data_IF_746731018725
#
_entry.id   IF_746731018725
#
_cell.length_a   1.000
_cell.length_b   1.000
_cell.length_c   1.000
_cell.angle_alpha   90.00
_cell.angle_beta   90.00
_cell.angle_gamma   90.00
#
_symmetry.space_group_name_H-M   'P 1'
#
loop_
_entity.id
_entity.type
_entity.pdbx_description
1 polymer ?
#
# COMPACT_ATOMS: atom_id res chain seq x y z
N UNK A 1 -7.97 18.46 22.38
CA UNK A 1 -8.14 16.80 22.47
C UNK A 1 -9.18 16.76 21.66
N UNK A 2 -8.61 16.17 20.19
CA UNK A 2 -9.60 16.14 18.98
C UNK A 2 -9.83 14.06 19.83
N UNK A 3 -11.11 14.24 19.97
CA UNK A 3 -11.83 12.85 19.53
C UNK A 3 -11.99 12.28 18.42
N UNK A 4 -11.11 11.82 17.84
CA UNK A 4 -11.00 10.91 16.75
C UNK A 4 -12.40 9.97 16.84
N UNK A 5 -13.25 9.76 16.22
CA UNK A 5 -14.13 8.28 16.89
C UNK A 5 -13.53 7.16 15.99
N UNK A 6 -13.55 6.19 16.92
CA UNK A 6 -13.04 4.72 16.24
C UNK A 6 -14.27 4.46 15.43
N UNK A 7 -13.88 4.01 14.36
CA UNK A 7 -15.29 3.15 13.19
C UNK A 7 -15.47 4.67 12.12
N UNK A 8 -15.22 5.72 12.09
CA UNK A 8 -15.40 6.86 10.71
C UNK A 8 -15.50 6.04 9.10
N UNK A 9 -15.35 4.96 8.76
CA UNK A 9 -15.46 4.34 8.16
C UNK A 9 -13.96 4.37 7.02
N UNK A 10 -13.26 4.93 8.05
CA UNK A 10 -11.22 4.52 7.35
C UNK A 10 -10.95 3.92 6.58
N UNK A 11 -11.14 2.46 6.82
CA UNK A 11 -10.84 1.33 6.50
C UNK A 11 -11.52 0.90 5.24
N UNK A 12 -12.86 1.28 5.53
CA UNK A 12 -13.72 0.89 4.20
C UNK A 12 -13.29 2.11 2.91
N UNK A 13 -12.71 3.09 3.60
CA UNK A 13 -12.43 4.21 2.26
C UNK A 13 -11.34 3.49 1.96
N UNK A 14 -10.14 2.96 2.70
CA UNK A 14 -9.10 2.55 1.55
C UNK A 14 -8.96 1.23 1.39
N UNK A 15 -9.94 0.39 1.77
CA UNK A 15 -10.30 -1.12 0.76
C UNK A 15 -11.02 -0.21 -0.27
N UNK A 16 -11.75 0.60 -0.20
CA UNK A 16 -12.39 1.19 -1.73
C UNK A 16 -11.40 1.38 -2.61
N UNK A 17 -10.74 2.61 -2.06
CA UNK A 17 -9.16 3.07 -3.07
C UNK A 17 -8.53 2.64 -3.50
N UNK A 18 -8.09 0.88 -3.05
CA UNK A 18 -7.53 -0.22 -3.02
C UNK A 18 -7.97 -0.71 -4.30
N UNK A 19 -9.49 -0.95 -4.36
CA UNK A 19 -9.92 -2.02 -5.04
C UNK A 19 -9.90 -0.86 -6.60
N UNK A 20 -10.41 0.36 -6.09
CA UNK A 20 -10.57 1.01 -7.51
C UNK A 20 -9.43 1.57 -8.08
N UNK A 21 -8.41 1.45 -7.56
CA UNK A 21 -7.07 1.83 -8.24
C UNK A 21 -5.97 1.23 -8.73
N UNK A 22 -6.28 -0.17 -8.27
CA UNK A 22 -5.40 -1.19 -8.73
C UNK A 22 -5.67 -1.82 -9.64
N UNK A 23 -4.22 -1.96 -10.53
CA UNK A 23 -4.43 -2.40 -12.10
C UNK A 23 -5.03 -3.85 -12.09
N UNK A 24 -4.41 -4.74 -10.98
CA UNK A 24 -4.82 -5.94 -10.97
C UNK A 24 -6.17 -6.40 -10.61
N UNK A 25 -7.20 -5.71 -10.58
CA UNK A 25 -8.46 -5.39 -10.45
C UNK A 25 -9.36 -4.91 -11.26
N UNK A 26 -8.56 -4.49 -12.85
CA UNK A 26 -9.16 -4.20 -13.75
C UNK A 26 -10.13 -4.67 -13.86
N UNK A 27 -10.71 -5.94 -13.78
CA UNK A 27 -11.54 -7.67 -14.12
C UNK A 27 -12.28 -7.26 -13.56
N UNK A 28 -11.91 -7.09 -12.29
CA UNK A 28 -13.19 -7.09 -11.52
C UNK A 28 -13.97 -5.44 -11.41
N UNK A 29 -13.79 -4.34 -11.58
CA UNK A 29 -14.60 -2.69 -11.55
C UNK A 29 -15.77 -2.95 -12.12
N UNK A 30 -16.30 -3.72 -13.28
CA UNK A 30 -17.61 -3.38 -13.24
C UNK A 30 -18.48 -3.99 -12.04
N UNK A 31 -18.02 -5.33 -11.82
CA UNK A 31 -18.50 -5.91 -10.49
C UNK A 31 -18.46 -5.43 -9.21
N UNK A 32 -17.64 -4.46 -8.51
CA UNK A 32 -17.23 -4.02 -7.53
C UNK A 32 -17.99 -2.60 -7.63
N UNK A 33 -18.07 -1.71 -8.71
CA UNK A 33 -18.25 -0.88 -9.29
C UNK A 33 -19.47 -0.06 -10.08
N UNK A 34 -19.77 -1.14 -11.02
CA UNK A 34 -20.42 -0.56 -11.86
C UNK A 34 -21.78 0.41 -11.72
N UNK A 35 -22.54 -0.39 -10.62
CA UNK A 35 -23.63 0.17 -9.94
C UNK A 35 -23.71 1.03 -9.38
N UNK A 36 -22.27 1.98 -9.13
CA UNK A 36 -22.29 2.56 -7.93
C UNK A 36 -21.84 4.19 -8.86
N UNK A 37 -22.02 5.15 -8.63
CA UNK A 37 -22.04 6.50 -9.30
C UNK A 37 -20.19 6.71 -9.68
N UNK A 38 -19.08 6.51 -9.09
CA UNK A 38 -17.73 5.82 -9.31
C UNK A 38 -17.85 5.08 -10.59
N UNK A 39 -18.34 4.08 -10.37
CA UNK A 39 -18.38 3.04 -11.82
C UNK A 39 -19.04 3.95 -13.04
N UNK A 40 -20.13 4.19 -12.70
CA UNK A 40 -20.71 5.06 -13.62
C UNK A 40 -20.21 6.71 -14.49
N UNK A 41 -18.78 6.94 -13.69
CA UNK A 41 -18.31 8.16 -14.20
C UNK A 41 -16.84 8.11 -13.70
N UNK A 42 -16.27 6.70 -14.17
CA UNK A 42 -14.81 6.92 -13.53
C UNK A 42 -13.87 7.83 -13.75
N UNK A 43 -12.86 7.48 -12.94
CA UNK A 43 -11.76 8.72 -13.04
C UNK A 43 -10.68 8.17 -14.37
N UNK A 44 -10.04 9.07 -15.26
CA UNK A 44 -9.51 8.37 -16.29
C UNK A 44 -7.84 7.73 -15.61
N UNK A 45 -7.74 7.65 -14.13
CA UNK A 45 -7.15 6.46 -13.33
C UNK A 45 -7.11 5.59 -12.77
N UNK A 46 -8.64 4.75 -12.81
CA UNK A 46 -8.83 3.90 -12.27
C UNK A 46 -8.38 2.38 -12.87
N UNK A 47 -8.00 2.12 -11.88
CA UNK A 47 -7.40 0.28 -12.35
C UNK A 47 -5.95 0.99 -13.04
N UNK A 48 -5.44 1.94 -12.84
CA UNK A 48 -3.77 2.57 -13.60
C UNK A 48 -2.97 2.32 -12.60
N UNK A 49 -2.97 2.18 -11.42
CA UNK A 49 -2.01 2.28 -9.86
C UNK A 49 -1.59 0.45 -9.80
N UNK A 50 -0.31 0.62 -9.09
CA UNK A 50 0.07 0.05 -8.57
C UNK A 50 -0.43 0.20 -7.07
N UNK A 51 -0.78 -0.81 -6.29
CA UNK A 51 -1.30 0.16 -4.80
C UNK A 51 -0.35 -0.50 -4.00
N UNK A 52 -0.08 -0.13 -3.12
CA UNK A 52 0.72 -0.27 -1.54
C UNK A 52 0.15 0.39 -0.55
N UNK A 53 -0.05 -0.78 0.21
CA UNK A 53 -0.53 -0.13 2.45
C UNK A 53 0.42 -0.49 2.94
N UNK A 54 0.84 0.53 3.55
CA UNK A 54 1.02 0.37 5.36
C UNK A 54 0.00 0.92 5.97
N UNK A 55 -0.23 0.29 7.02
CA UNK A 55 -0.78 0.28 8.24
C UNK A 55 0.14 0.31 9.58
N UNK A 56 0.49 0.85 10.44
CA UNK A 56 1.54 1.46 11.22
C UNK A 56 0.89 0.95 12.73
N UNK A 57 -0.31 0.58 13.00
CA UNK A 57 -0.80 -0.26 13.91
C UNK A 57 -0.36 -1.56 14.08
N UNK A 58 0.45 -2.14 13.06
CA UNK A 58 0.24 -3.49 13.27
C UNK A 58 2.21 -3.27 13.99
N UNK A 59 2.63 -2.40 14.11
CA UNK A 59 4.06 -2.36 14.55
C UNK A 59 3.69 -1.76 16.06
N UNK A 60 4.67 -3.16 16.63
CA UNK A 60 5.00 -2.74 17.96
C UNK A 60 5.69 -0.99 18.34
N UNK A 61 5.25 -0.21 18.96
CA UNK A 61 6.11 0.68 19.46
C UNK A 61 6.73 0.83 20.70
N UNK A 62 6.60 -0.35 21.18
CA UNK A 62 7.59 -1.15 22.14
C UNK A 62 8.96 -0.94 21.81
N UNK A 63 9.48 -0.85 22.73
CA UNK A 63 11.14 -0.74 22.87
C UNK A 63 12.07 0.28 22.54
N UNK A 64 13.74 -0.22 22.44
CA UNK A 64 14.47 1.22 22.27
C UNK A 64 14.23 1.37 20.72
N UNK A 65 14.52 3.13 20.38
CA UNK A 65 15.05 3.66 18.75
C UNK A 65 15.18 2.33 17.77
N UNK A 66 16.22 1.26 18.68
CA UNK A 66 16.77 0.17 17.52
C UNK A 66 16.01 -0.84 17.34
N UNK A 67 15.08 -1.39 18.26
CA UNK A 67 14.10 -2.30 18.09
C UNK A 67 13.03 -2.00 17.23
N UNK A 68 12.47 -0.16 17.50
CA UNK A 68 10.96 0.02 16.88
C UNK A 68 11.50 0.36 15.13
N UNK A 69 13.03 0.18 15.31
CA UNK A 69 13.68 0.55 13.86
C UNK A 69 13.83 -0.87 13.04
N UNK A 70 14.05 -1.76 13.92
CA UNK A 70 14.18 -3.24 13.29
C UNK A 70 12.51 -3.85 12.86
N UNK A 71 11.45 -4.02 13.97
CA UNK A 71 10.26 -3.82 13.50
C UNK A 71 10.13 -3.11 12.50
N UNK A 72 10.03 -2.00 12.40
CA UNK A 72 9.64 -1.21 11.33
C UNK A 72 10.04 -1.39 9.80
N UNK A 73 11.77 -1.88 10.49
CA UNK A 73 12.27 -2.25 8.63
C UNK A 73 11.51 -3.93 8.38
N UNK A 74 11.44 -4.65 9.16
CA UNK A 74 11.29 -6.13 9.27
C UNK A 74 9.42 -5.66 8.58
N UNK A 75 8.63 -5.18 8.96
CA UNK A 75 7.04 -4.61 8.81
C UNK A 75 7.00 -4.36 7.18
N UNK A 76 7.89 -3.16 6.69
CA UNK A 76 7.96 -2.86 5.75
C UNK A 76 8.68 -4.21 4.43
N UNK A 77 9.45 -4.48 4.88
CA UNK A 77 10.46 -5.48 3.79
C UNK A 77 8.95 -6.47 3.97
N UNK A 78 8.35 -7.04 4.39
CA UNK A 78 6.99 -8.11 4.14
C UNK A 78 6.01 -7.70 3.16
N UNK A 79 5.97 -6.38 3.61
CA UNK A 79 5.12 -5.65 2.63
C UNK A 79 5.75 -5.52 1.38
N UNK A 80 6.70 -4.85 1.01
CA UNK A 80 7.13 -4.75 -0.37
C UNK A 80 7.41 -6.20 -0.88
N UNK A 81 7.42 -7.15 -0.44
CA UNK A 81 7.66 -9.27 -0.53
C UNK A 81 6.28 -9.11 -1.43
N UNK A 82 5.47 -8.78 -0.02
CA UNK A 82 3.93 -9.33 -0.52
C UNK A 82 3.60 -8.60 -1.95
N UNK A 83 4.31 -7.13 -1.96
CA UNK A 83 3.52 -6.64 -3.16
C UNK A 83 4.21 -7.32 -4.80
N UNK A 84 5.77 -7.62 -4.53
CA UNK A 84 6.75 -8.06 -5.65
C UNK A 84 5.64 -9.37 -6.04
N UNK A 85 4.99 -10.01 -5.01
CA UNK A 85 4.78 -11.31 -5.18
C UNK A 85 3.39 -10.82 -6.36
N UNK A 86 2.34 -10.37 -5.73
CA UNK A 86 1.26 -9.64 -6.41
C UNK A 86 0.72 -9.09 -7.45
N UNK A 87 2.30 -7.88 -8.35
CA UNK A 87 2.40 -7.69 -9.16
C UNK A 87 3.61 -8.24 -9.85
N UNK A 88 3.89 -9.60 -10.08
CA UNK A 88 4.59 -10.18 -10.50
C UNK A 88 4.75 -10.83 -11.83
N UNK A 89 2.94 -10.72 -12.65
CA UNK A 89 3.10 -10.41 -13.59
C UNK A 89 3.12 -9.48 -13.84
N UNK A 90 3.22 -8.04 -13.89
CA UNK A 90 3.04 -7.00 -14.40
C UNK A 90 4.80 -5.87 -14.43
N UNK A 91 4.79 -6.66 -13.13
CA UNK A 91 6.52 -6.29 -12.91
C UNK A 91 7.63 -6.49 -13.87
N UNK A 92 8.57 -5.64 -14.34
CA UNK A 92 9.53 -6.22 -15.31
C UNK A 92 10.49 -7.31 -14.80
N UNK A 93 10.83 -6.90 -13.42
CA UNK A 93 11.57 -8.28 -12.55
C UNK A 93 11.08 -8.30 -11.43
N UNK A 94 10.92 -9.31 -10.05
CA UNK A 94 11.11 -9.48 -8.71
C UNK A 94 11.98 -7.60 -8.14
N UNK A 95 11.30 -7.66 -7.18
CA UNK A 95 11.74 -6.35 -6.47
C UNK A 95 12.66 -6.72 -5.63
N UNK A 96 14.15 -6.39 -5.26
CA UNK A 96 14.95 -6.59 -4.32
C UNK A 96 14.53 -6.63 -3.22
N UNK A 97 14.68 -6.73 -2.04
CA UNK A 97 14.54 -6.77 -0.51
C UNK A 97 15.42 -6.93 0.04
N UNK A 98 16.44 -5.97 0.66
CA UNK A 98 17.40 -6.25 1.73
C UNK A 98 16.57 -6.18 3.14
N UNK A 99 16.80 -7.72 3.82
CA UNK A 99 16.66 -7.78 5.04
C UNK A 99 16.96 -6.70 5.95
N UNK A 100 17.99 -5.78 6.39
CA UNK A 100 18.50 -4.82 7.18
C UNK A 100 18.34 -3.38 6.88
N UNK A 101 18.08 -2.80 5.38
CA UNK A 101 17.09 -1.66 4.88
C UNK A 101 16.11 -1.60 4.41
N UNK A 102 14.99 -1.07 5.17
CA UNK A 102 13.87 -1.53 3.87
C UNK A 102 13.84 -0.12 3.35
N UNK A 103 14.99 0.81 3.43
CA UNK A 103 14.95 2.03 2.76
C UNK A 103 15.20 1.16 1.52
N UNK A 104 16.55 0.44 1.31
CA UNK A 104 17.15 0.08 0.25
C UNK A 104 16.13 -1.25 -0.77
N UNK A 105 15.30 -1.70 0.32
CA UNK A 105 13.79 -2.60 -0.54
C UNK A 105 12.57 -1.48 -1.12
N UNK A 106 12.61 -0.33 -0.80
CA UNK A 106 11.78 0.48 -0.66
C UNK A 106 12.57 1.31 -2.35
N UNK A 107 13.86 1.84 -2.59
CA UNK A 107 14.34 2.18 -3.57
C UNK A 107 13.96 1.43 -4.39
N UNK A 108 14.51 -0.11 -4.23
CA UNK A 108 14.23 -1.02 -5.36
C UNK A 108 12.92 -1.10 -6.28
N UNK A 109 11.75 -1.05 -5.10
CA UNK A 109 10.70 -1.32 -5.61
C UNK A 109 10.34 -0.47 -6.43
N UNK A 110 10.37 1.28 -6.17
CA UNK A 110 10.38 2.61 -6.92
C UNK A 110 10.83 2.70 -8.46
N UNK A 111 12.49 1.66 -8.11
CA UNK A 111 13.41 1.65 -9.20
C UNK A 111 12.44 0.36 -10.25
N UNK A 112 11.71 -0.22 -9.79
CA UNK A 112 11.22 -1.47 -10.62
C UNK A 112 9.53 -1.06 -11.33
N UNK A 113 9.25 -0.18 -10.50
CA UNK A 113 7.77 -0.02 -10.60
C UNK A 113 7.71 1.40 -11.76
N UNK A 114 8.35 1.97 -11.85
CA UNK A 114 8.54 3.43 -12.70
C UNK A 114 9.03 2.68 -14.06
N UNK A 115 9.99 1.26 -14.35
CA UNK A 115 9.72 0.80 -15.81
C UNK A 115 8.69 0.22 -16.28
N UNK A 116 7.44 0.21 -15.59
CA UNK A 116 6.24 0.03 -16.24
C UNK A 116 5.08 0.63 -16.85
N UNK A 117 5.44 2.44 -16.52
CA UNK A 117 4.35 3.39 -17.12
C UNK A 117 3.42 3.44 -15.75
N UNK A 118 3.23 2.39 -14.60
CA UNK A 118 2.57 2.58 -14.10
C UNK A 118 2.67 3.41 -12.98
N UNK A 119 1.93 4.31 -12.35
CA UNK A 119 2.08 5.26 -10.93
C UNK A 119 1.67 4.15 -9.80
N UNK A 120 2.63 4.69 -8.67
CA UNK A 120 2.42 3.67 -7.50
C UNK A 120 1.62 4.64 -6.23
N UNK A 121 0.40 3.88 -5.93
CA UNK A 121 -0.26 4.91 -5.03
C UNK A 121 -0.09 4.08 -3.68
N UNK A 122 1.07 4.96 -2.79
CA UNK A 122 0.93 4.66 -1.12
C UNK A 122 -0.40 5.19 -0.44
N UNK A 123 -0.48 4.15 0.25
CA UNK A 123 -1.77 4.35 1.24
C UNK A 123 -1.16 3.82 2.04
N UNK A 124 -0.90 5.03 3.51
CA UNK A 124 -0.22 4.83 4.64
C UNK A 124 -1.68 5.35 5.65
N UNK A 125 -1.29 4.14 6.64
CA UNK A 125 -3.06 4.62 8.20
C UNK A 125 -1.56 4.12 9.22
N UNK A 126 -2.43 4.85 10.03
CA UNK A 126 -1.88 4.87 11.86
C UNK A 126 -0.42 4.98 12.00
N UNK A 127 -0.13 6.34 10.87
CA UNK A 127 1.13 6.95 10.72
C UNK A 127 2.11 7.47 12.08
N UNK A 128 0.83 7.89 13.12
CA UNK A 128 0.84 8.55 14.97
C UNK A 128 1.27 7.47 15.49
N UNK A 129 1.33 6.25 15.14
CA UNK A 129 1.37 5.05 16.14
C UNK A 129 3.22 5.53 16.58
N UNK A 130 3.92 6.02 16.56
CA UNK A 130 5.13 5.70 16.76
C UNK A 130 5.43 7.34 17.86
N UNK A 131 4.30 8.22 17.78
CA UNK A 131 4.06 8.86 18.45
C UNK A 131 3.57 9.20 19.75
N UNK A 132 2.64 7.57 19.94
CA UNK A 132 2.01 7.66 21.39
C UNK A 132 2.40 6.64 21.99
#
# INVERSE_FOLDING_TARGET
LFLRPRRFGKSLLLSMLENYYDLNKADRFEALFGGLAIGRNPTARHNRYFVLKWDFSEISAVGDGGEIKRALYRYLNDRIGAFSDYYGKVLPNPVRIDPQDALSSFQSLLNTTRKTGHPLYLLIDEYDNFAN
#
